data_IF_872976797108
#
_entry.id   IF_872976797108
#
_cell.length_a   1.000
_cell.length_b   1.000
_cell.length_c   1.000
_cell.angle_alpha   90.00
_cell.angle_beta   90.00
_cell.angle_gamma   90.00
#
_symmetry.space_group_name_H-M   'P 1'
#
loop_
_entity.id
_entity.type
_entity.pdbx_description
1 polymer ?
#
# COMPACT_ATOMS: atom_id res chain seq x y z
N UNK A 1 2.25 -19.08 -31.70
CA UNK A 1 4.03 -18.57 -32.73
C UNK A 1 5.07 -17.99 -31.31
N UNK A 2 6.20 -19.00 -31.26
CA UNK A 2 7.13 -18.46 -30.62
C UNK A 2 7.83 -17.08 -31.30
N UNK A 3 8.34 -16.51 -30.51
CA UNK A 3 9.07 -15.53 -31.32
C UNK A 3 9.74 -14.23 -30.14
N UNK A 4 10.81 -14.25 -29.55
CA UNK A 4 11.16 -12.78 -28.89
C UNK A 4 11.64 -12.55 -27.75
N UNK A 5 11.45 -12.89 -26.27
CA UNK A 5 11.56 -12.88 -25.20
C UNK A 5 12.73 -12.84 -23.96
N UNK A 6 13.73 -13.06 -24.91
CA UNK A 6 14.79 -13.57 -23.86
C UNK A 6 16.15 -13.19 -23.93
N UNK A 7 15.81 -11.72 -24.74
CA UNK A 7 17.32 -10.90 -24.74
C UNK A 7 17.54 -9.86 -23.88
N UNK A 8 18.58 -9.15 -22.87
CA UNK A 8 18.60 -7.93 -22.28
C UNK A 8 18.61 -7.02 -23.37
N UNK A 9 17.57 -5.99 -22.82
CA UNK A 9 18.19 -4.84 -23.93
C UNK A 9 18.69 -3.66 -23.56
N UNK A 10 20.04 -3.71 -23.59
CA UNK A 10 20.83 -3.06 -23.54
C UNK A 10 20.84 -1.03 -24.22
N UNK A 11 20.95 0.22 -22.99
CA UNK A 11 20.62 1.53 -23.48
C UNK A 11 21.69 1.91 -22.73
N UNK A 12 22.33 3.06 -23.97
CA UNK A 12 23.41 3.79 -23.58
C UNK A 12 22.84 5.29 -23.63
N UNK A 13 23.40 5.74 -22.66
CA UNK A 13 22.68 7.74 -22.58
C UNK A 13 23.52 8.53 -23.72
N UNK A 14 22.87 9.42 -24.26
CA UNK A 14 23.06 9.97 -25.14
C UNK A 14 24.12 11.14 -25.13
N UNK A 15 23.51 12.19 -23.38
CA UNK A 15 24.43 13.17 -22.68
C UNK A 15 24.40 12.69 -21.22
N UNK A 16 24.87 13.86 -20.41
CA UNK A 16 25.29 14.00 -19.61
C UNK A 16 23.43 14.47 -18.69
N UNK A 17 23.21 13.78 -17.44
CA UNK A 17 22.05 14.12 -17.02
C UNK A 17 21.77 14.13 -15.75
N UNK A 18 21.96 15.26 -14.82
CA UNK A 18 21.72 15.57 -13.68
C UNK A 18 20.14 15.68 -13.10
N UNK A 19 20.05 14.83 -12.46
CA UNK A 19 18.70 14.66 -12.03
C UNK A 19 18.00 15.70 -10.72
N UNK A 20 17.30 16.01 -10.60
CA UNK A 20 16.90 17.18 -9.39
C UNK A 20 16.08 15.75 -8.54
N UNK A 21 15.45 15.13 -8.66
CA UNK A 21 14.84 13.78 -7.54
C UNK A 21 15.86 12.46 -8.14
N UNK A 22 16.85 12.47 -7.09
CA UNK A 22 17.92 11.52 -7.42
C UNK A 22 17.39 9.56 -6.47
N UNK A 23 15.95 10.06 -6.63
CA UNK A 23 15.39 9.29 -5.44
C UNK A 23 14.93 8.03 -7.01
N UNK A 24 14.19 8.39 -7.69
CA UNK A 24 13.48 7.80 -8.77
C UNK A 24 14.43 8.16 -9.94
N UNK A 25 14.48 9.31 -10.13
CA UNK A 25 15.20 9.67 -11.91
C UNK A 25 16.54 9.49 -11.58
N UNK A 26 17.20 8.65 -12.30
CA UNK A 26 19.09 8.28 -12.35
C UNK A 26 19.84 9.50 -13.18
N UNK A 27 20.85 10.09 -12.54
CA UNK A 27 21.48 10.79 -12.86
C UNK A 27 22.36 10.06 -13.46
N UNK A 28 23.11 10.43 -14.59
CA UNK A 28 23.82 9.46 -16.03
C UNK A 28 24.91 10.38 -16.35
N UNK A 29 25.73 9.87 -17.12
CA UNK A 29 27.15 10.53 -17.89
C UNK A 29 26.11 10.16 -18.74
N UNK A 30 27.10 10.96 -20.05
CA UNK A 30 27.32 10.41 -21.64
C UNK A 30 28.40 9.00 -21.39
N UNK A 31 27.25 8.09 -22.15
CA UNK A 31 28.08 6.72 -22.40
C UNK A 31 27.25 5.92 -21.62
N UNK A 32 27.24 6.22 -20.12
CA UNK A 32 26.80 4.81 -19.22
C UNK A 32 25.44 3.90 -19.60
N UNK A 33 26.12 2.86 -19.39
CA UNK A 33 25.21 1.58 -19.86
C UNK A 33 23.82 1.38 -18.81
N UNK A 34 23.13 0.81 -19.39
CA UNK A 34 21.66 0.23 -18.41
C UNK A 34 20.89 -0.84 -19.71
N UNK A 35 20.55 -1.65 -18.46
CA UNK A 35 19.77 -2.54 -19.05
C UNK A 35 18.12 -2.00 -18.47
N UNK A 36 17.13 -2.50 -19.43
CA UNK A 36 15.76 -1.98 -19.70
C UNK A 36 15.20 -3.75 -18.88
N UNK A 37 14.76 -2.83 -17.83
CA UNK A 37 13.81 -3.50 -16.95
C UNK A 37 12.29 -4.02 -17.30
N UNK A 38 11.77 -2.77 -16.78
CA UNK A 38 10.54 -2.31 -17.70
C UNK A 38 9.96 -1.27 -18.59
N UNK A 39 8.90 -1.65 -19.39
CA UNK A 39 8.71 -0.63 -20.36
C UNK A 39 7.15 0.34 -19.58
N UNK A 40 7.77 1.22 -18.55
CA UNK A 40 6.90 1.46 -17.47
C UNK A 40 6.03 3.26 -18.20
N UNK A 41 4.57 3.25 -19.06
CA UNK A 41 4.12 4.43 -19.23
C UNK A 41 3.93 4.98 -17.85
N UNK A 42 4.79 5.74 -17.09
CA UNK A 42 4.25 6.80 -16.23
C UNK A 42 4.03 7.46 -16.42
N UNK A 43 2.47 7.79 -16.56
CA UNK A 43 1.87 9.19 -16.86
C UNK A 43 1.89 10.36 -16.00
N UNK A 44 2.88 10.53 -15.06
CA UNK A 44 3.04 11.64 -14.41
C UNK A 44 3.63 12.76 -15.15
N UNK A 45 4.14 12.90 -16.63
CA UNK A 45 3.80 13.77 -17.23
C UNK A 45 4.36 13.22 -19.11
N UNK A 46 3.88 14.04 -19.67
CA UNK A 46 3.43 13.35 -21.51
C UNK A 46 4.40 12.95 -21.71
N UNK A 47 5.64 12.54 -21.12
CA UNK A 47 6.98 11.72 -21.58
C UNK A 47 6.95 10.20 -21.54
N UNK A 48 7.65 9.43 -22.41
CA UNK A 48 7.90 8.04 -22.09
C UNK A 48 9.39 7.97 -21.13
N UNK A 49 8.48 7.38 -20.20
CA UNK A 49 9.95 7.17 -18.87
C UNK A 49 10.25 5.26 -19.36
N UNK A 50 11.66 4.72 -19.01
CA UNK A 50 12.20 3.84 -18.93
C UNK A 50 12.57 3.44 -16.98
N UNK A 51 12.14 2.25 -17.14
CA UNK A 51 12.49 1.68 -15.56
C UNK A 51 14.10 0.77 -16.22
N UNK A 52 14.85 1.07 -15.88
CA UNK A 52 16.28 0.61 -16.00
C UNK A 52 17.33 0.66 -14.96
N UNK A 53 18.26 -0.49 -15.14
CA UNK A 53 19.43 -0.24 -14.39
C UNK A 53 20.52 0.07 -14.69
N UNK A 54 21.27 0.69 -13.85
CA UNK A 54 22.67 0.80 -14.55
C UNK A 54 23.94 0.27 -14.21
N UNK A 55 25.29 0.15 -14.46
CA UNK A 55 26.30 -0.43 -14.55
C UNK A 55 27.54 -0.68 -12.87
N UNK A 56 26.40 -0.03 -11.59
CA UNK A 56 26.41 0.61 -10.43
C UNK A 56 25.39 -0.13 -9.55
N UNK A 57 24.59 -0.69 -10.27
CA UNK A 57 23.37 -1.78 -9.30
C UNK A 57 22.01 -0.85 -9.41
N UNK A 58 22.18 0.19 -9.68
CA UNK A 58 20.81 1.29 -9.01
C UNK A 58 19.56 1.46 -9.97
N UNK A 59 18.97 1.22 -9.78
CA UNK A 59 17.70 1.43 -10.42
C UNK A 59 17.08 2.31 -10.69
N UNK A 60 16.07 2.97 -11.35
CA UNK A 60 15.40 4.25 -11.85
C UNK A 60 14.82 4.62 -13.33
N UNK A 61 13.92 5.69 -13.23
CA UNK A 61 13.60 5.90 -14.34
C UNK A 61 14.81 6.96 -15.40
N UNK A 62 14.43 6.69 -16.27
CA UNK A 62 15.84 7.34 -17.43
C UNK A 62 14.28 8.09 -18.31
N UNK A 63 14.43 9.40 -19.14
CA UNK A 63 13.67 9.46 -20.34
C UNK A 63 14.53 8.78 -21.47
N UNK A 64 13.06 7.86 -22.32
CA UNK A 64 13.38 7.24 -23.44
C UNK A 64 14.02 7.98 -24.73
N UNK A 65 14.12 9.42 -24.26
CA UNK A 65 14.85 10.62 -25.29
C UNK A 65 16.24 10.59 -24.93
N UNK A 66 16.29 10.30 -23.69
CA UNK A 66 17.97 10.53 -23.12
C UNK A 66 18.67 9.23 -23.19
N UNK A 67 18.15 8.02 -23.58
CA UNK A 67 18.86 7.02 -23.69
C UNK A 67 18.39 6.02 -25.58
N UNK A 68 19.61 5.62 -26.19
CA UNK A 68 19.64 4.79 -27.25
C UNK A 68 19.85 3.46 -27.07
N UNK A 69 19.02 2.75 -27.51
CA UNK A 69 19.10 0.75 -27.70
C UNK A 69 20.81 0.81 -28.14
N UNK A 70 21.58 -0.05 -27.44
CA UNK A 70 22.97 -0.74 -28.13
C UNK A 70 23.10 -2.18 -27.86
N UNK A 71 23.46 -2.82 -28.92
CA UNK A 71 24.21 -4.30 -29.18
C UNK A 71 25.28 -4.76 -28.69
N UNK A 72 25.53 -5.01 -27.05
CA UNK A 72 26.95 -5.48 -26.87
C UNK A 72 27.39 -6.82 -27.49
N UNK A 73 28.28 -6.87 -27.17
CA UNK A 73 29.44 -7.89 -27.42
C UNK A 73 29.01 -9.35 -26.01
N UNK A 74 28.83 -10.00 -26.72
CA UNK A 74 28.47 -11.27 -24.95
C UNK A 74 29.57 -10.91 -23.99
N UNK A 75 30.55 -10.78 -24.41
CA UNK A 75 31.50 -10.40 -23.79
C UNK A 75 31.49 -9.24 -22.87
N UNK A 76 30.95 -8.26 -23.29
CA UNK A 76 30.99 -6.79 -22.52
C UNK A 76 29.01 -6.94 -21.22
N UNK A 77 27.97 -7.69 -22.24
CA UNK A 77 27.54 -8.13 -21.52
C UNK A 77 27.76 -9.32 -20.27
N UNK A 78 28.33 -10.09 -20.27
CA UNK A 78 28.76 -11.04 -19.17
C UNK A 78 29.54 -9.67 -17.96
N UNK A 79 30.42 -9.15 -18.54
CA UNK A 79 31.16 -8.28 -17.88
C UNK A 79 30.45 -7.29 -16.95
N UNK A 80 29.43 -6.64 -17.77
CA UNK A 80 28.55 -5.25 -17.27
C UNK A 80 27.79 -6.97 -16.22
N UNK A 81 27.35 -7.60 -16.20
CA UNK A 81 26.06 -8.64 -15.31
C UNK A 81 26.87 -9.15 -14.47
N UNK A 82 28.19 -9.56 -14.47
CA UNK A 82 29.22 -9.97 -13.36
C UNK A 82 29.06 -8.83 -12.03
N UNK A 83 29.64 -7.60 -12.89
CA UNK A 83 30.08 -6.47 -12.13
C UNK A 83 28.50 -5.90 -11.24
N UNK A 84 27.33 -5.60 -11.49
CA UNK A 84 26.17 -6.48 -10.91
C UNK A 84 25.62 -6.97 -9.90
N UNK A 85 26.39 -8.62 -10.34
CA UNK A 85 25.58 -9.50 -9.64
C UNK A 85 26.37 -9.74 -8.27
N UNK A 86 28.01 -9.53 -9.01
CA UNK A 86 28.83 -9.22 -7.17
C UNK A 86 28.80 -8.68 -6.69
N UNK A 87 28.02 -6.69 -6.78
CA UNK A 87 27.52 -6.08 -5.84
C UNK A 87 26.23 -6.56 -5.18
N UNK A 88 25.56 -6.64 -5.44
CA UNK A 88 23.95 -7.46 -5.10
C UNK A 88 24.07 -8.36 -3.98
N UNK A 89 25.43 -9.51 -4.96
CA UNK A 89 25.74 -10.74 -3.75
C UNK A 89 26.35 -10.45 -2.44
N UNK A 90 27.22 -9.10 -2.86
CA UNK A 90 28.14 -9.18 -1.66
C UNK A 90 26.93 -7.73 -0.23
N UNK A 91 25.91 -7.45 -0.75
CA UNK A 91 24.84 -7.05 -0.12
C UNK A 91 24.04 -7.72 0.38
N UNK A 92 24.01 -9.32 0.19
CA UNK A 92 23.16 -10.15 0.90
C UNK A 92 23.66 -10.38 2.47
N UNK A 93 22.95 -9.47 3.67
CA UNK A 93 23.88 -9.90 4.97
C UNK A 93 23.36 -11.46 5.22
N UNK A 94 24.25 -12.00 6.04
CA UNK A 94 24.16 -13.40 6.60
C UNK A 94 24.07 -13.19 8.02
N UNK A 95 22.53 -12.40 8.30
CA UNK A 95 21.62 -11.93 9.54
C UNK A 95 20.95 -12.13 9.54
N UNK A 96 20.13 -12.64 11.07
CA UNK A 96 18.79 -13.50 11.13
C UNK A 96 17.63 -12.51 10.35
N UNK A 97 16.50 -13.08 9.65
CA UNK A 97 15.52 -11.95 9.23
C UNK A 97 15.35 -11.34 10.06
N UNK A 98 15.20 -9.76 10.09
CA UNK A 98 14.66 -8.45 10.98
C UNK A 98 12.53 -9.01 10.34
N UNK A 99 12.18 -9.49 11.92
CA UNK A 99 11.12 -9.54 11.83
C UNK A 99 9.91 -8.24 11.34
N UNK A 100 8.92 -8.59 10.65
CA UNK A 100 8.24 -7.68 10.06
C UNK A 100 7.94 -6.51 9.74
N UNK A 101 8.36 -6.93 8.32
CA UNK A 101 8.32 -6.08 6.96
C UNK A 101 7.57 -6.57 5.74
N UNK A 102 6.09 -7.06 5.31
CA UNK A 102 5.64 -7.36 4.40
C UNK A 102 5.29 -6.39 3.38
N UNK A 103 5.44 -6.86 1.84
CA UNK A 103 5.32 -5.62 1.40
C UNK A 103 4.10 -6.42 0.28
N UNK A 104 3.39 -5.57 -0.66
CA UNK A 104 2.95 -6.62 -1.53
C UNK A 104 3.00 -6.02 -3.09
N UNK A 105 2.85 -6.97 -3.53
CA UNK A 105 3.22 -6.63 -5.44
C UNK A 105 2.10 -5.85 -6.26
N UNK A 106 2.31 -4.46 -6.24
CA UNK A 106 1.26 -3.38 -7.00
C UNK A 106 1.66 -3.78 -8.78
N UNK A 107 2.76 -4.29 -9.21
CA UNK A 107 2.77 -4.54 -10.63
C UNK A 107 3.75 -5.74 -10.45
N UNK A 108 3.78 -6.17 -12.04
CA UNK A 108 4.45 -7.44 -12.48
C UNK A 108 5.87 -7.00 -12.55
N UNK A 109 6.98 -8.15 -12.10
CA UNK A 109 8.37 -8.13 -11.83
C UNK A 109 8.50 -9.49 -12.22
N UNK A 110 9.08 -8.65 -13.85
CA UNK A 110 9.68 -9.94 -14.39
C UNK A 110 11.37 -10.04 -14.43
N UNK A 111 12.34 -10.56 -13.61
CA UNK A 111 13.72 -10.28 -13.65
C UNK A 111 14.04 -11.23 -15.32
N UNK A 112 15.07 -9.70 -15.77
CA UNK A 112 15.73 -10.32 -16.90
C UNK A 112 16.53 -11.54 -16.53
N UNK A 113 16.53 -12.38 -18.14
CA UNK A 113 17.12 -13.72 -17.90
C UNK A 113 17.92 -13.55 -17.07
N UNK A 114 19.32 -12.86 -16.94
CA UNK A 114 20.77 -12.78 -16.11
C UNK A 114 20.54 -13.15 -14.58
N UNK A 115 19.36 -12.47 -14.34
CA UNK A 115 19.06 -12.16 -12.47
C UNK A 115 18.53 -13.35 -12.87
N UNK A 116 17.46 -13.43 -12.88
CA UNK A 116 16.18 -15.21 -12.46
C UNK A 116 17.10 -15.89 -11.43
N UNK A 117 18.40 -16.50 -11.47
CA UNK A 117 18.89 -16.99 -10.38
C UNK A 117 19.13 -16.28 -8.95
N UNK A 118 18.80 -15.02 -8.65
CA UNK A 118 19.24 -14.25 -7.62
C UNK A 118 18.09 -12.84 -7.47
N UNK A 119 17.10 -12.73 -8.69
CA UNK A 119 16.21 -11.66 -8.25
C UNK A 119 14.88 -12.41 -8.08
N UNK A 120 13.79 -12.22 -7.86
CA UNK A 120 12.41 -12.71 -7.01
C UNK A 120 11.66 -12.63 -8.63
N UNK A 121 10.80 -12.62 -9.14
CA UNK A 121 9.85 -12.55 -9.87
C UNK A 121 8.28 -12.14 -9.32
N UNK A 122 7.98 -11.23 -9.36
CA UNK A 122 6.79 -11.01 -8.80
C UNK A 122 5.46 -10.72 -9.63
N UNK A 123 4.60 -11.43 -9.21
CA UNK A 123 3.07 -11.22 -9.85
C UNK A 123 2.48 -9.72 -8.96
N UNK A 124 1.09 -9.49 -9.80
CA UNK A 124 0.40 -8.52 -9.11
C UNK A 124 -0.30 -9.28 -7.76
N UNK A 125 -0.46 -8.38 -6.85
CA UNK A 125 -0.54 -9.13 -5.28
C UNK A 125 -0.04 -10.10 -4.79
N UNK A 126 1.54 -10.58 -4.95
CA UNK A 126 2.04 -11.23 -4.47
C UNK A 126 2.62 -10.29 -3.13
N UNK A 127 2.29 -11.50 -2.04
CA UNK A 127 2.81 -11.28 -0.39
C UNK A 127 4.21 -11.63 -0.79
N UNK A 128 5.38 -10.44 -0.57
CA UNK A 128 6.72 -10.78 -0.25
C UNK A 128 6.89 -10.31 1.12
N UNK A 129 7.87 -11.49 2.51
CA UNK A 129 8.75 -11.16 3.18
C UNK A 129 9.88 -10.24 3.18
N UNK A 130 10.04 -8.96 3.52
CA UNK A 130 11.23 -8.48 3.09
C UNK A 130 12.00 -8.76 4.28
N UNK A 131 12.85 -9.77 3.67
CA UNK A 131 14.38 -10.41 4.68
C UNK A 131 15.29 -9.28 4.36
N UNK A 132 15.06 -7.95 3.80
CA UNK A 132 16.62 -7.03 3.71
C UNK A 132 15.97 -5.84 2.78
N UNK A 133 16.83 -4.32 3.32
CA UNK A 133 16.40 -3.56 2.47
C UNK A 133 17.72 -2.83 2.00
N UNK A 134 18.29 -2.72 1.16
CA UNK A 134 19.43 -2.19 0.27
C UNK A 134 19.02 -0.90 -0.32
N UNK A 135 20.35 -0.05 0.03
CA UNK A 135 20.38 0.97 -0.99
C UNK A 135 20.14 1.13 -2.13
N UNK A 136 19.32 1.67 -2.66
CA UNK A 136 19.33 2.25 -4.11
C UNK A 136 17.88 1.47 -4.37
N UNK A 137 17.03 1.22 -3.49
CA UNK A 137 15.31 0.68 -4.10
C UNK A 137 15.62 -0.49 -3.89
N UNK A 138 15.95 -1.74 -3.74
CA UNK A 138 16.14 -3.04 -3.59
C UNK A 138 15.85 -3.49 -2.35
N UNK A 139 14.55 -4.29 -2.38
CA UNK A 139 14.62 -5.44 -1.38
C UNK A 139 14.89 -6.80 -1.40
N UNK A 140 15.22 -7.55 -0.63
CA UNK A 140 15.58 -9.20 -0.59
C UNK A 140 14.11 -9.56 0.63
N UNK A 141 13.95 -10.71 -0.27
CA UNK A 141 13.02 -10.95 0.32
C UNK A 141 12.52 -12.26 -0.34
N UNK A 142 11.04 -13.25 0.40
CA UNK A 142 10.59 -14.38 0.30
C UNK A 142 9.54 -14.00 -0.27
N UNK A 143 8.95 -15.17 -1.37
CA UNK A 143 7.77 -15.18 -2.20
C UNK A 143 7.41 -16.35 -2.79
N UNK A 144 6.57 -16.90 -2.40
CA UNK A 144 5.85 -18.41 -3.45
C UNK A 144 7.38 -19.49 -2.81
N UNK A 145 8.14 -19.59 -1.38
CA UNK A 145 9.16 -20.17 -1.18
C UNK A 145 10.43 -19.93 -1.89
N UNK A 146 10.47 -18.71 -2.67
CA UNK A 146 11.75 -18.73 -3.96
C UNK A 146 12.81 -17.48 -2.77
N UNK A 147 13.82 -16.83 -2.63
CA UNK A 147 14.13 -16.10 -2.09
C UNK A 147 14.54 -15.04 -2.99
N UNK A 148 14.69 -14.13 -3.49
CA UNK A 148 15.56 -12.94 -3.98
C UNK A 148 15.26 -11.60 -3.84
N UNK A 149 16.23 -10.59 -4.85
CA UNK A 149 16.07 -9.58 -5.06
C UNK A 149 15.04 -9.06 -5.75
N UNK A 150 14.24 -8.20 -5.31
CA UNK A 150 12.90 -7.13 -5.96
C UNK A 150 12.90 -5.66 -5.70
N UNK A 151 12.57 -4.88 -7.53
CA UNK A 151 12.87 -3.77 -6.72
C UNK A 151 11.20 -3.54 -5.70
N UNK A 152 11.88 -2.09 -5.12
CA UNK A 152 10.97 -1.41 -4.58
C UNK A 152 9.91 -0.89 -4.95
N UNK A 153 10.19 -0.31 -6.15
CA UNK A 153 9.27 0.51 -6.80
C UNK A 153 7.99 -0.44 -7.34
N UNK A 154 7.91 -2.25 -7.65
CA UNK A 154 7.31 -3.27 -7.76
C UNK A 154 6.02 -3.06 -6.76
N UNK A 155 6.15 -3.38 -5.32
CA UNK A 155 6.10 -3.33 -4.14
C UNK A 155 5.14 -2.31 -3.28
N UNK A 156 4.17 -2.07 -2.48
CA UNK A 156 3.85 -1.55 -1.97
C UNK A 156 4.52 -1.45 -0.34
N UNK A 157 5.17 -1.25 0.50
CA UNK A 157 5.72 -2.04 1.78
C UNK A 157 4.27 -1.78 2.92
N UNK A 158 3.99 -2.90 3.35
CA UNK A 158 2.91 -2.77 4.29
C UNK A 158 3.49 -2.09 5.54
N UNK A 159 3.40 -0.96 5.80
CA UNK A 159 4.23 -0.80 6.79
C UNK A 159 3.51 -0.83 8.32
N UNK A 160 4.03 -1.84 8.72
CA UNK A 160 3.66 -2.36 9.93
C UNK A 160 5.23 -2.08 10.88
N UNK A 161 5.16 -0.70 11.36
CA UNK A 161 6.20 -0.24 12.28
C UNK A 161 4.66 0.16 13.34
N UNK A 162 4.08 -0.32 14.00
CA UNK A 162 3.95 -0.59 15.15
C UNK A 162 4.00 -1.52 16.48
N UNK A 163 5.22 -1.04 16.75
CA UNK A 163 5.51 -1.76 18.43
C UNK A 163 4.91 -1.82 19.08
N UNK A 164 4.15 -2.95 19.13
CA UNK A 164 3.67 -3.34 20.50
C UNK A 164 2.85 -2.78 21.03
N UNK A 165 1.67 -1.84 20.62
CA UNK A 165 0.68 -1.78 20.85
C UNK A 165 -1.25 -2.26 20.14
N UNK A 166 -1.65 -2.80 20.74
CA UNK A 166 -2.95 -3.29 20.37
C UNK A 166 -3.11 -2.84 18.22
N UNK A 167 -2.92 -4.63 17.96
CA UNK A 167 -3.59 -4.41 16.46
C UNK A 167 -4.93 -3.89 16.40
N UNK A 168 -5.13 -2.64 15.13
CA UNK A 168 -6.39 -2.11 15.06
C UNK A 168 -7.42 -2.98 14.06
N UNK A 169 -7.94 -3.99 14.84
CA UNK A 169 -8.76 -5.13 14.67
C UNK A 169 -10.44 -4.35 14.23
N UNK A 170 -11.00 -4.28 12.86
CA UNK A 170 -12.50 -3.28 12.82
C UNK A 170 -13.65 -3.93 11.72
N UNK A 171 -14.39 -5.24 12.39
CA UNK A 171 -15.61 -4.38 12.24
C UNK A 171 -16.73 -5.71 13.08
N UNK A 172 -16.20 -6.71 13.82
CA UNK A 172 -16.36 -7.18 14.23
C UNK A 172 -15.69 -8.73 14.47
N UNK A 173 -15.72 -9.12 15.82
CA UNK A 173 -14.38 -10.19 16.10
C UNK A 173 -15.58 -11.26 15.60
N UNK A 174 -14.92 -12.50 14.98
CA UNK A 174 -15.81 -13.82 15.26
C UNK A 174 -14.63 -14.87 15.56
N UNK A 175 -15.22 -15.77 16.15
CA UNK A 175 -14.12 -17.02 16.81
C UNK A 175 -14.75 -18.09 15.59
N UNK A 176 -13.52 -19.05 15.09
CA UNK A 176 -13.09 -19.76 14.58
C UNK A 176 -14.09 -21.19 15.40
N UNK A 177 -15.29 -21.88 15.13
CA UNK A 177 -16.00 -22.94 15.00
C UNK A 177 -15.07 -24.14 14.87
N UNK A 178 -14.29 -24.50 13.43
CA UNK A 178 -13.47 -25.04 12.62
C UNK A 178 -12.65 -24.81 12.15
N UNK A 179 -11.32 -25.35 12.38
CA UNK A 179 -10.56 -25.23 11.20
C UNK A 179 -10.66 -25.44 9.41
N UNK A 180 -10.10 -25.01 9.16
CA UNK A 180 -9.42 -23.87 7.46
C UNK A 180 -8.72 -23.87 7.03
N UNK A 181 -8.40 -24.75 5.59
CA UNK A 181 -6.97 -24.78 5.31
C UNK A 181 -6.89 -23.25 4.20
N UNK A 182 -7.55 -22.93 3.96
CA UNK A 182 -7.97 -21.68 3.11
C UNK A 182 -7.16 -21.94 1.35
N UNK A 183 -8.29 -22.12 0.91
CA UNK A 183 -7.33 -21.76 -0.84
C UNK A 183 -8.17 -20.79 -1.96
N UNK A 184 -6.60 -20.34 -2.83
CA UNK A 184 -6.89 -19.11 -3.52
C UNK A 184 -7.03 -17.46 -2.82
N UNK A 185 -8.40 -17.25 -2.81
CA UNK A 185 -8.92 -16.06 -1.92
C UNK A 185 -9.33 -16.15 -0.83
N UNK A 186 -9.39 -17.40 -0.05
CA UNK A 186 -9.84 -17.78 1.13
C UNK A 186 -8.46 -17.76 2.32
N UNK A 187 -8.91 -17.17 3.69
CA UNK A 187 -7.99 -17.33 4.47
C UNK A 187 -7.97 -18.73 5.31
N UNK A 188 -6.68 -18.87 5.72
CA UNK A 188 -6.24 -19.98 6.68
C UNK A 188 -6.81 -19.81 7.60
N UNK A 189 -7.35 -20.54 8.86
CA UNK A 189 -7.49 -20.45 10.40
C UNK A 189 -7.79 -21.66 10.96
N UNK A 190 -7.42 -21.86 12.13
CA UNK A 190 -7.64 -22.63 13.16
C UNK A 190 -8.74 -22.59 13.85
N UNK A 191 -9.62 -23.75 14.81
CA UNK A 191 -10.36 -23.61 15.32
C UNK A 191 -10.54 -22.63 16.57
N UNK A 192 -10.85 -22.39 17.18
CA UNK A 192 -10.61 -20.67 18.12
C UNK A 192 -9.73 -19.69 17.54
N UNK A 193 -9.26 -19.40 16.86
CA UNK A 193 -8.54 -18.20 16.17
C UNK A 193 -10.04 -17.14 16.04
N UNK A 194 -8.93 -16.39 16.33
CA UNK A 194 -9.74 -14.91 15.87
C UNK A 194 -9.84 -14.01 14.91
N UNK A 195 -11.08 -14.04 14.21
CA UNK A 195 -11.27 -12.75 12.91
C UNK A 195 -11.68 -11.83 13.08
N UNK A 196 -11.18 -10.55 12.62
CA UNK A 196 -11.59 -9.48 12.34
C UNK A 196 -12.37 -9.68 10.74
N UNK A 197 -13.95 -9.42 11.06
CA UNK A 197 -14.49 -8.86 9.85
C UNK A 197 -14.20 -7.41 9.20
N UNK A 198 -14.24 -7.39 8.27
CA UNK A 198 -13.60 -6.16 7.70
C UNK A 198 -14.47 -6.03 6.31
N UNK A 199 -15.75 -6.63 6.14
CA UNK A 199 -16.54 -6.16 5.79
C UNK A 199 -18.09 -7.56 5.78
N UNK A 200 -19.07 -6.52 6.63
CA UNK A 200 -19.92 -7.74 6.32
C UNK A 200 -20.70 -7.78 5.60
N UNK A 201 -21.46 -9.23 5.01
CA UNK A 201 -21.92 -9.20 3.85
C UNK A 201 -23.49 -9.15 4.26
N UNK A 202 -23.87 -8.94 2.89
CA UNK A 202 -25.67 -8.99 3.09
C UNK A 202 -26.17 -10.38 3.34
N UNK A 203 -27.49 -10.73 3.51
CA UNK A 203 -27.59 -11.86 4.41
C UNK A 203 -27.64 -12.77 2.89
N UNK A 204 -27.25 -12.87 1.98
CA UNK A 204 -27.32 -13.74 0.35
C UNK A 204 -25.52 -14.47 0.77
N UNK A 205 -24.84 -13.66 1.14
CA UNK A 205 -23.17 -14.41 0.81
C UNK A 205 -22.98 -15.26 2.19
N UNK A 206 -22.16 -16.30 1.39
CA UNK A 206 -22.12 -17.54 2.05
C UNK A 206 -20.25 -17.52 3.20
N UNK A 207 -19.85 -16.42 1.84
CA UNK A 207 -18.43 -15.67 2.39
C UNK A 207 -18.07 -14.70 3.21
N UNK A 208 -17.52 -14.28 4.32
CA UNK A 208 -16.97 -13.02 4.73
C UNK A 208 -15.93 -12.52 4.62
N UNK A 209 -15.18 -11.35 4.83
CA UNK A 209 -14.21 -10.49 4.59
C UNK A 209 -13.37 -10.97 5.49
N UNK A 210 -12.11 -11.30 6.03
CA UNK A 210 -11.65 -11.47 7.63
C UNK A 210 -10.21 -11.04 7.53
N UNK A 211 -9.93 -10.81 8.39
CA UNK A 211 -8.10 -10.51 9.04
C UNK A 211 -8.01 -11.29 9.77
N UNK A 212 -7.20 -12.30 9.69
CA UNK A 212 -6.20 -13.25 11.15
C UNK A 212 -5.65 -12.02 12.16
N UNK A 213 -5.05 -12.84 13.31
CA UNK A 213 -4.57 -12.31 14.02
C UNK A 213 -3.02 -11.70 13.35
N UNK A 214 -2.25 -12.15 12.56
CA UNK A 214 -1.36 -11.38 11.79
C UNK A 214 -1.36 -10.81 11.05
N UNK A 215 -2.58 -10.20 10.52
CA UNK A 215 -2.80 -9.19 9.69
C UNK A 215 -3.11 -9.53 7.94
N UNK A 216 -3.36 -10.92 8.15
CA UNK A 216 -3.70 -11.20 6.28
C UNK A 216 -4.95 -11.58 6.76
N UNK A 217 -5.54 -10.80 5.29
CA UNK A 217 -7.00 -10.59 5.21
C UNK A 217 -7.05 -11.76 3.73
N UNK A 218 -8.41 -12.10 3.54
CA UNK A 218 -8.99 -13.21 2.86
C UNK A 218 -10.43 -13.37 3.60
N UNK A 219 -11.12 -14.55 2.27
CA UNK A 219 -12.10 -14.85 2.80
C UNK A 219 -12.49 -16.11 3.21
N UNK A 220 -13.36 -15.62 4.47
CA UNK A 220 -13.94 -17.08 5.18
C UNK A 220 -15.28 -17.72 5.23
N UNK A 221 -15.89 -19.10 5.25
CA UNK A 221 -16.92 -19.18 5.26
C UNK A 221 -17.88 -19.00 6.56
N UNK A 222 -18.47 -18.43 6.13
CA UNK A 222 -19.73 -17.69 7.62
C UNK A 222 -20.23 -19.01 8.19
N UNK A 223 -20.40 -19.92 7.62
CA UNK A 223 -20.42 -21.32 8.42
C UNK A 223 -19.28 -21.77 9.50
N UNK A 224 -18.39 -21.41 9.26
CA UNK A 224 -17.39 -21.93 10.38
C UNK A 224 -17.17 -21.16 11.51
N UNK A 225 -17.83 -20.06 11.17
CA UNK A 225 -17.32 -18.69 12.47
C UNK A 225 -18.62 -18.48 13.28
N UNK A 226 -18.48 -18.06 14.56
CA UNK A 226 -19.56 -17.68 15.10
C UNK A 226 -19.15 -16.01 16.05
N UNK A 227 -20.48 -14.98 15.42
CA UNK A 227 -20.04 -13.87 16.39
C UNK A 227 -19.94 -14.04 17.97
N UNK A 228 -19.26 -12.65 18.01
CA UNK A 228 -18.60 -12.35 19.61
C UNK A 228 -19.27 -11.10 19.97
N UNK A 229 -20.50 -10.83 19.98
CA UNK A 229 -20.98 -9.60 20.33
C UNK A 229 -20.50 -8.93 21.11
N UNK A 230 -20.08 -9.66 22.52
CA UNK A 230 -19.37 -9.16 23.87
C UNK A 230 -18.12 -8.27 23.24
N UNK A 231 -17.15 -8.78 22.26
CA UNK A 231 -15.76 -8.19 21.93
C UNK A 231 -16.21 -7.19 20.89
N UNK A 232 -15.96 -5.93 21.57
CA UNK A 232 -16.18 -4.47 20.43
C UNK A 232 -15.31 -4.48 19.53
N UNK A 233 -15.54 -3.60 18.30
CA UNK A 233 -14.48 -3.00 17.76
C UNK A 233 -13.42 -2.15 18.65
N UNK A 234 -12.45 -2.56 18.19
CA UNK A 234 -11.08 -1.90 19.08
C UNK A 234 -10.89 -0.41 18.61
N UNK A 235 -12.03 0.30 17.55
CA UNK A 235 -11.63 1.92 17.06
C UNK A 235 -12.65 2.16 18.26
N UNK A 236 -13.53 1.52 19.22
CA UNK A 236 -13.79 2.25 20.36
C UNK A 236 -12.13 2.22 21.34
N UNK A 237 -11.35 2.41 21.23
CA UNK A 237 -10.09 2.87 21.55
C UNK A 237 -9.56 4.31 20.77
N UNK A 238 -10.08 4.95 19.79
CA UNK A 238 -10.47 5.77 19.61
C UNK A 238 -11.15 6.89 19.63
N UNK A 239 -10.75 7.59 20.39
CA UNK A 239 -12.17 8.73 20.57
C UNK A 239 -12.99 9.49 20.02
N UNK A 240 -12.03 9.81 18.75
CA UNK A 240 -13.24 10.34 17.32
C UNK A 240 -14.43 9.31 17.03
N UNK A 241 -14.12 7.76 17.53
CA UNK A 241 -14.92 7.26 16.91
C UNK A 241 -16.53 6.93 17.60
N UNK A 242 -17.63 6.33 16.74
CA UNK A 242 -18.95 6.77 17.27
C UNK A 242 -19.53 5.89 16.27
N UNK A 243 -19.61 4.15 16.87
CA UNK A 243 -19.75 3.53 16.39
C UNK A 243 -21.51 2.77 16.63
N UNK A 244 -22.30 3.60 17.42
CA UNK A 244 -24.00 3.67 17.09
C UNK A 244 -24.26 5.01 17.19
N UNK A 245 -23.50 6.19 16.55
CA UNK A 245 -23.88 7.25 16.50
C UNK A 245 -24.72 7.85 14.93
N UNK A 246 -26.18 8.00 15.36
CA UNK A 246 -26.81 8.08 13.98
C UNK A 246 -26.37 9.69 13.20
N UNK A 247 -26.71 9.70 12.35
CA UNK A 247 -26.27 10.67 11.31
C UNK A 247 -26.63 11.94 12.13
N UNK A 248 -27.96 12.28 12.57
CA UNK A 248 -28.60 13.09 13.26
C UNK A 248 -27.89 13.31 14.56
N UNK A 249 -27.39 12.45 15.32
CA UNK A 249 -26.65 12.83 16.79
C UNK A 249 -25.25 13.27 16.56
N UNK A 250 -24.66 12.80 15.62
CA UNK A 250 -23.19 13.06 14.70
C UNK A 250 -23.53 14.51 15.15
N UNK A 251 -24.48 14.97 13.77
CA UNK A 251 -24.77 16.76 14.19
C UNK A 251 -24.93 17.25 14.71
N UNK A 252 -26.13 16.54 15.59
CA UNK A 252 -26.30 17.09 16.92
C UNK A 252 -25.18 17.56 17.91
N UNK A 253 -24.27 16.56 17.94
CA UNK A 253 -23.04 16.85 18.90
C UNK A 253 -21.86 17.84 18.29
N UNK A 254 -21.90 17.48 17.13
CA UNK A 254 -20.88 18.94 16.47
C UNK A 254 -21.53 20.14 16.47
N UNK A 255 -22.88 20.45 16.22
CA UNK A 255 -23.34 21.36 16.71
C UNK A 255 -22.91 22.43 17.69
N UNK A 256 -22.23 22.29 18.89
CA UNK A 256 -21.94 22.74 19.90
C UNK A 256 -20.54 23.26 19.32
N UNK A 257 -19.59 22.97 18.43
CA UNK A 257 -18.22 23.01 18.09
C UNK A 257 -18.41 24.35 17.30
N UNK A 258 -17.83 26.04 17.60
CA UNK A 258 -18.49 27.01 16.72
C UNK A 258 -17.31 27.69 15.76
N UNK A 259 -16.15 26.37 15.79
CA UNK A 259 -15.11 26.43 15.15
C UNK A 259 -14.58 25.15 14.70
N UNK A 260 -14.16 25.49 13.77
CA UNK A 260 -13.98 24.32 12.22
C UNK A 260 -12.87 23.28 12.63
N UNK A 261 -12.86 22.26 11.85
CA UNK A 261 -12.05 20.94 12.27
C UNK A 261 -12.27 20.07 13.27
N UNK A 262 -13.36 19.85 13.76
CA UNK A 262 -13.94 19.42 14.88
C UNK A 262 -14.57 18.08 14.33
N UNK A 263 -14.30 16.88 14.82
CA UNK A 263 -14.98 16.09 13.71
C UNK A 263 -14.64 14.38 14.27
N UNK A 264 -16.08 13.91 14.12
CA UNK A 264 -16.00 12.03 14.76
C UNK A 264 -16.07 11.15 13.36
N UNK A 265 -15.90 10.20 13.70
CA UNK A 265 -16.50 9.12 12.62
C UNK A 265 -17.21 8.04 12.93
N UNK A 266 -18.15 7.60 12.41
CA UNK A 266 -19.26 6.74 12.66
C UNK A 266 -19.01 5.27 11.53
N UNK A 267 -20.28 4.72 12.02
CA UNK A 267 -20.81 3.76 10.75
C UNK A 267 -21.81 4.56 9.96
N UNK A 268 -21.58 3.99 8.72
CA UNK A 268 -22.69 4.52 7.86
C UNK A 268 -24.01 4.15 7.68
N UNK A 269 -24.96 4.78 7.96
CA UNK A 269 -26.32 4.30 8.27
C UNK A 269 -26.93 4.07 6.48
N UNK A 270 -26.52 4.74 5.76
CA UNK A 270 -27.03 4.18 4.34
C UNK A 270 -26.30 3.15 3.47
N UNK A 271 -25.19 2.89 4.24
CA UNK A 271 -23.78 1.89 3.64
C UNK A 271 -23.52 1.37 4.29
N UNK A 272 -24.26 -0.31 4.85
CA UNK A 272 -23.83 -0.71 6.24
C UNK A 272 -22.09 -1.39 5.53
N UNK A 273 -21.51 -1.34 6.34
CA UNK A 273 -19.93 -1.38 6.23
C UNK A 273 -19.34 -0.71 6.06
N UNK A 274 -19.46 0.54 5.65
CA UNK A 274 -18.51 2.09 5.39
C UNK A 274 -18.88 2.91 6.48
N UNK A 275 -17.86 3.65 6.34
CA UNK A 275 -18.18 4.64 7.34
C UNK A 275 -18.35 6.33 7.07
N UNK A 276 -18.88 7.33 7.73
CA UNK A 276 -18.89 8.47 7.43
C UNK A 276 -18.39 9.43 8.26
N UNK A 277 -17.58 10.55 8.29
CA UNK A 277 -16.30 11.17 8.65
C UNK A 277 -17.46 12.38 8.58
N UNK A 278 -17.98 13.17 10.01
CA UNK A 278 -18.59 14.24 10.42
C UNK A 278 -17.87 15.16 10.99
N UNK A 279 -17.58 16.19 10.17
CA UNK A 279 -16.49 17.42 10.42
C UNK A 279 -17.30 18.91 10.52
N UNK A 280 -16.92 20.18 11.42
CA UNK A 280 -17.59 21.28 11.54
C UNK A 280 -16.66 22.11 10.36
N UNK A 281 -17.21 22.88 10.11
CA UNK A 281 -16.54 23.52 8.79
C UNK A 281 -16.79 25.52 9.24
N UNK A 282 -16.61 25.57 10.44
CA UNK A 282 -16.58 26.64 11.17
C UNK A 282 -17.48 27.55 10.88
N UNK A 283 -18.80 27.29 9.85
CA UNK A 283 -20.26 27.98 9.36
C UNK A 283 -20.69 27.62 10.30
N UNK A 284 -21.76 28.55 10.71
CA UNK A 284 -22.69 27.33 11.79
C UNK A 284 -23.86 27.09 11.14
N UNK A 285 -24.03 26.17 11.91
CA UNK A 285 -24.78 24.66 11.08
C UNK A 285 -24.49 24.14 9.93
N UNK A 286 -23.34 24.28 9.77
CA UNK A 286 -22.64 23.45 8.60
C UNK A 286 -21.68 22.24 9.05
N UNK A 287 -22.23 21.68 8.87
CA UNK A 287 -21.13 19.92 9.22
C UNK A 287 -21.36 19.32 7.99
N UNK A 288 -19.97 19.12 7.34
CA UNK A 288 -19.95 17.81 6.64
C UNK A 288 -20.15 16.80 6.57
N UNK A 289 -20.58 15.69 5.66
CA UNK A 289 -20.21 14.49 5.75
C UNK A 289 -19.75 14.07 4.75
N UNK A 290 -18.73 13.12 5.09
CA UNK A 290 -17.97 13.20 4.21
C UNK A 290 -17.94 10.98 4.19
N UNK A 291 -18.57 10.54 3.17
CA UNK A 291 -18.81 9.09 2.79
C UNK A 291 -16.79 8.74 2.91
N UNK A 292 -16.57 7.67 3.36
CA UNK A 292 -15.65 6.49 3.38
C UNK A 292 -15.71 5.45 2.45
N UNK A 293 -15.58 5.38 1.11
CA UNK A 293 -15.76 4.29 0.60
C UNK A 293 -14.43 3.12 1.36
N UNK A 294 -15.10 1.97 1.57
CA UNK A 294 -14.44 0.87 2.03
C UNK A 294 -14.46 -0.40 0.85
N UNK A 295 -13.20 -0.90 0.58
CA UNK A 295 -13.29 -1.84 -0.30
C UNK A 295 -12.48 -3.08 0.49
N UNK A 296 -12.01 -3.53 -0.03
CA UNK A 296 -11.41 -5.21 0.04
C UNK A 296 -9.84 -4.84 1.41
N UNK A 297 -9.12 -3.96 0.47
CA UNK A 297 -7.63 -3.75 0.97
C UNK A 297 -7.87 -2.45 1.41
N UNK A 298 -8.39 -1.08 1.31
CA UNK A 298 -8.40 0.13 1.33
C UNK A 298 -9.65 0.82 1.59
N UNK A 299 -9.48 2.14 2.59
CA UNK A 299 -10.59 3.01 2.87
C UNK A 299 -10.09 4.45 1.52
N UNK A 300 -11.70 4.82 0.80
CA UNK A 300 -11.19 5.97 0.22
C UNK A 300 -11.73 7.25 0.63
N UNK A 301 -11.12 7.96 0.27
CA UNK A 301 -11.54 9.28 0.43
C UNK A 301 -11.15 10.39 -0.55
N UNK A 302 -12.08 11.16 -1.42
CA UNK A 302 -11.61 11.81 -2.47
C UNK A 302 -10.52 11.27 -3.47
N UNK A 303 -10.65 10.33 -3.74
CA UNK A 303 -9.54 9.59 -4.57
C UNK A 303 -8.15 8.95 -4.01
N UNK A 304 -7.80 9.66 -2.79
CA UNK A 304 -6.95 8.71 -1.86
C UNK A 304 -7.02 7.98 -1.33
N UNK A 305 -6.30 6.41 -1.02
CA UNK A 305 -6.77 5.15 -0.47
C UNK A 305 -5.56 4.75 0.69
N UNK A 306 -6.27 4.50 1.51
CA UNK A 306 -5.16 4.71 2.94
C UNK A 306 -5.52 2.91 3.64
N UNK A 307 -4.82 2.13 4.29
CA UNK A 307 -4.72 0.78 4.69
C UNK A 307 -5.87 0.67 5.89
N UNK A 308 -5.93 1.63 6.67
CA UNK A 308 -6.63 1.83 7.79
C UNK A 308 -7.42 2.99 8.14
N UNK A 309 -8.17 3.27 8.93
CA UNK A 309 -8.96 4.46 9.20
C UNK A 309 -7.95 5.60 10.03
N UNK A 310 -7.15 5.05 11.02
CA UNK A 310 -6.25 5.75 11.40
C UNK A 310 -5.66 6.53 10.36
N UNK A 311 -5.34 5.59 9.67
CA UNK A 311 -4.18 6.51 8.47
C UNK A 311 -4.94 7.46 7.89
N UNK A 312 -6.16 6.76 7.46
CA UNK A 312 -6.48 8.04 6.77
C UNK A 312 -7.28 9.10 7.76
N UNK A 313 -7.41 9.32 8.52
CA UNK A 313 -7.39 10.32 10.30
C UNK A 313 -5.96 11.02 10.29
N UNK A 314 -5.26 10.02 10.14
CA UNK A 314 -3.57 11.40 10.89
C UNK A 314 -3.11 11.71 9.06
N UNK A 315 -3.61 11.29 7.86
CA UNK A 315 -3.35 12.16 6.82
C UNK A 315 -4.11 13.29 6.58
N UNK A 316 -5.42 13.48 6.93
CA UNK A 316 -6.42 14.21 7.17
C UNK A 316 -6.14 15.54 8.08
N UNK A 317 -5.33 15.01 9.27
CA UNK A 317 -4.53 16.10 9.95
C UNK A 317 -3.75 16.79 9.37
N UNK A 318 -2.97 16.78 8.59
CA UNK A 318 -2.10 17.06 7.75
C UNK A 318 -2.19 18.00 6.43
N UNK A 319 -3.15 17.22 5.48
CA UNK A 319 -3.75 17.35 4.13
C UNK A 319 -5.72 17.86 4.51
N UNK A 320 -6.16 18.73 3.81
CA UNK A 320 -7.25 19.19 4.00
C UNK A 320 -7.77 17.65 2.93
N UNK A 321 -8.98 17.76 3.40
CA UNK A 321 -10.02 16.84 3.02
C UNK A 321 -10.94 17.69 2.25
N UNK A 322 -11.00 18.81 2.25
CA UNK A 322 -11.62 19.57 0.97
C UNK A 322 -10.84 21.44 1.16
N UNK A 323 -10.97 21.67 -0.13
CA UNK A 323 -10.17 22.98 -0.23
C UNK A 323 -11.39 23.62 -0.73
N UNK A 324 -12.51 24.71 -0.36
CA UNK A 324 -13.50 25.99 -0.82
C UNK A 324 -12.75 26.69 -1.57
N UNK A 325 -12.85 27.04 -3.14
CA UNK A 325 -12.45 27.91 -3.82
C UNK A 325 -10.87 27.98 -3.74
N UNK A 326 -9.94 27.43 -4.51
CA UNK A 326 -8.26 27.84 -4.58
C UNK A 326 -8.13 29.80 -5.30
N UNK A 327 -9.32 30.02 -5.82
CA UNK A 327 -9.30 31.20 -6.48
C UNK A 327 -9.27 32.54 -5.41
N UNK A 328 -10.06 32.29 -4.10
CA UNK A 328 -10.32 33.53 -2.94
C UNK A 328 -9.24 33.46 -1.98
N UNK A 329 -9.48 34.81 -1.45
CA UNK A 329 -7.99 35.01 -0.60
C UNK A 329 -8.68 34.56 0.71
N UNK A 330 -9.44 33.84 0.70
CA UNK A 330 -10.59 33.23 2.30
C UNK A 330 -11.21 32.20 1.86
N UNK A 331 -10.15 31.32 1.64
CA UNK A 331 -11.11 29.68 0.74
C UNK A 331 -10.47 29.01 2.18
N UNK A 332 -11.59 28.15 3.31
CA UNK A 332 -11.19 27.55 3.75
C UNK A 332 -11.16 26.44 3.76
N UNK A 333 -10.26 25.65 4.55
CA UNK A 333 -9.26 24.63 4.50
C UNK A 333 -9.98 23.59 5.43
N UNK A 334 -10.65 22.24 5.32
CA UNK A 334 -10.97 21.65 6.35
C UNK A 334 -10.02 20.25 6.46
N UNK A 335 -9.44 20.19 7.70
CA UNK A 335 -8.92 18.75 8.39
C UNK A 335 -9.23 18.11 9.41
N UNK A 336 -8.49 17.06 9.59
CA UNK A 336 -9.38 16.36 10.77
C UNK A 336 -8.32 16.68 12.22
N UNK A 337 -8.81 17.92 12.89
CA UNK A 337 -7.39 18.07 13.73
C UNK A 337 -8.20 18.07 15.65
N UNK A 338 -9.59 18.33 15.71
CA UNK A 338 -10.36 18.07 16.92
C UNK A 338 -10.54 17.01 16.85
N UNK A 339 -10.37 16.04 17.83
CA UNK A 339 -11.80 14.66 17.87
C UNK A 339 -12.73 15.29 17.92
N UNK A 340 -13.73 14.92 18.48
CA UNK A 340 -14.91 14.89 19.32
C UNK A 340 -14.73 13.48 20.30
N UNK A 341 -14.94 14.05 21.41
CA UNK A 341 -14.81 12.31 21.90
C UNK A 341 -16.12 11.76 22.24
N UNK A 342 -16.15 10.61 22.83
CA UNK A 342 -17.44 9.89 23.12
C UNK A 342 -17.51 10.02 24.45
N UNK A 343 -18.86 10.71 25.03
CA UNK A 343 -18.95 10.85 26.47
C UNK A 343 -19.49 9.30 26.45
N UNK A 344 -19.27 8.73 27.23
CA UNK A 344 -19.47 7.37 27.93
C UNK A 344 -20.95 7.16 28.86
#
# INVERSE_FOLDING_TARGET
>A
MASGGDANIFLKAKSDHVSADSKLILTSKKGCLFVLVHDHKYLKHRRKNLFVFDEHGRYGFIQESQVKRVKLSKTEEEDFLEKVKRKHESKVPRTNPLSGNSCIAVDTYIPPPAHRAVSLHLEVNDVIQIDYRADGGWFYGTCREKKGWFPKHFVRECSLHIENKERLIYHFTVEATNSHLGQGSELAFSAKDRLDIIKRPMSTDTHWIARNAVGKIGQIPKSHVDERPEMHSVLRHFEWYHETCSRNGAESLLKNYETPNHFLVRDSESFPGCFTINVTTGVKQRILNVAVEVSMSEYKVNGESFETLQDLVTYFGQQPIFDSAPELNNGYKIYLLHPVRRDW
#
